data_IF_815759565513
#
_entry.id   IF_815759565513
#
_cell.length_a   1.000
_cell.length_b   1.000
_cell.length_c   1.000
_cell.angle_alpha   90.00
_cell.angle_beta   90.00
_cell.angle_gamma   90.00
#
_symmetry.space_group_name_H-M   'P 1'
#
loop_
_entity.id
_entity.type
_entity.pdbx_description
1 polymer ?
#
# COMPACT_ATOMS: atom_id res chain seq x y z
N UNK A 1 15.91 22.82 -71.37
CA UNK A 1 15.82 21.52 -71.28
C UNK A 1 17.70 21.40 -70.67
N UNK A 2 17.32 21.42 -69.44
CA UNK A 2 18.79 21.43 -68.47
C UNK A 2 19.12 19.73 -68.50
N UNK A 3 20.50 19.06 -68.95
CA UNK A 3 20.75 18.09 -68.16
C UNK A 3 21.98 18.20 -67.65
N UNK A 4 21.96 17.74 -66.20
CA UNK A 4 23.22 17.61 -65.27
C UNK A 4 23.46 16.46 -65.40
N UNK A 5 25.45 16.49 -65.27
CA UNK A 5 25.58 15.16 -65.31
C UNK A 5 25.84 14.96 -63.73
N UNK A 6 26.42 13.99 -63.68
CA UNK A 6 26.42 13.16 -62.05
C UNK A 6 27.49 13.91 -61.36
N UNK A 7 26.71 14.09 -59.90
CA UNK A 7 27.65 14.18 -59.03
C UNK A 7 27.72 13.29 -58.13
N UNK A 8 28.60 12.49 -57.75
CA UNK A 8 29.06 11.55 -56.71
C UNK A 8 28.14 11.82 -55.38
N UNK A 9 26.57 11.23 -55.24
CA UNK A 9 26.57 11.63 -53.42
C UNK A 9 26.88 10.57 -52.63
N UNK A 10 27.89 11.06 -51.91
CA UNK A 10 28.53 10.30 -50.44
C UNK A 10 27.19 9.80 -50.26
N UNK A 11 26.91 8.08 -49.84
CA UNK A 11 26.25 7.90 -48.95
C UNK A 11 26.28 7.84 -47.85
N UNK A 12 26.10 8.52 -46.79
CA UNK A 12 26.08 8.66 -45.36
C UNK A 12 24.85 7.81 -44.58
N UNK A 13 25.37 6.52 -44.66
CA UNK A 13 25.25 5.58 -44.13
C UNK A 13 25.22 6.14 -42.08
N UNK A 14 24.42 5.69 -40.74
CA UNK A 14 24.47 6.12 -39.95
C UNK A 14 25.88 5.24 -39.26
N UNK A 15 26.95 5.66 -38.53
CA UNK A 15 27.78 4.78 -38.35
C UNK A 15 27.14 3.75 -36.69
N UNK A 16 26.79 2.54 -37.44
CA UNK A 16 26.36 1.48 -36.10
C UNK A 16 27.98 1.09 -35.36
N UNK A 17 28.05 1.87 -34.49
CA UNK A 17 28.98 1.31 -33.22
C UNK A 17 29.02 -0.11 -32.94
N UNK A 18 30.44 -0.51 -32.98
CA UNK A 18 30.57 -1.99 -32.46
C UNK A 18 29.84 -2.48 -30.94
N UNK A 19 29.70 -3.51 -30.63
CA UNK A 19 28.95 -3.60 -29.00
C UNK A 19 30.40 -3.30 -28.09
N UNK A 20 31.63 -3.53 -28.49
CA UNK A 20 32.70 -3.30 -27.44
C UNK A 20 32.73 -1.51 -27.27
N UNK A 21 32.32 -0.91 -28.36
CA UNK A 21 32.19 0.83 -28.27
C UNK A 21 31.29 1.35 -27.65
N UNK A 22 30.10 0.37 -28.00
CA UNK A 22 28.72 0.95 -26.89
C UNK A 22 28.67 0.54 -25.55
N UNK A 23 30.03 -0.64 -25.33
CA UNK A 23 29.95 -0.80 -23.86
C UNK A 23 31.08 0.01 -23.01
N UNK A 24 31.40 0.75 -24.15
CA UNK A 24 32.63 2.20 -23.42
C UNK A 24 31.95 3.51 -23.14
N UNK A 25 30.84 3.88 -23.87
CA UNK A 25 29.96 5.05 -24.05
C UNK A 25 29.29 4.51 -22.99
N UNK A 26 28.10 3.08 -22.63
CA UNK A 26 27.57 2.99 -21.69
C UNK A 26 28.31 3.22 -19.91
N UNK A 27 29.82 2.79 -20.05
CA UNK A 27 30.02 3.45 -18.56
C UNK A 27 30.47 4.33 -18.17
N UNK A 28 30.38 5.49 -19.02
CA UNK A 28 30.29 6.78 -18.97
C UNK A 28 28.87 7.31 -18.88
N UNK A 29 27.92 6.88 -19.42
CA UNK A 29 26.34 7.19 -19.23
C UNK A 29 25.75 6.59 -17.50
N UNK A 30 26.47 5.01 -17.34
CA UNK A 30 26.09 4.64 -16.18
C UNK A 30 26.51 5.74 -14.76
N UNK A 31 28.14 5.91 -15.25
CA UNK A 31 28.25 7.35 -13.86
C UNK A 31 27.40 8.40 -14.07
N UNK A 32 27.16 8.97 -15.40
CA UNK A 32 26.10 10.43 -15.38
C UNK A 32 24.90 10.17 -14.86
N UNK A 33 23.99 9.25 -15.12
CA UNK A 33 22.88 8.89 -14.62
C UNK A 33 22.80 8.24 -12.95
N UNK A 34 23.75 7.37 -12.67
CA UNK A 34 23.80 7.55 -10.96
C UNK A 34 24.25 8.53 -10.06
N UNK A 35 24.81 9.89 -10.74
CA UNK A 35 25.02 11.28 -10.11
C UNK A 35 23.40 12.33 -10.27
N UNK A 36 22.57 11.92 -11.15
CA UNK A 36 21.50 12.22 -11.45
C UNK A 36 20.63 11.74 -10.21
N UNK A 37 20.55 10.26 -10.06
CA UNK A 37 20.10 10.00 -9.86
C UNK A 37 20.06 10.09 -7.87
N UNK A 38 21.51 10.45 -7.77
CA UNK A 38 21.73 10.74 -6.32
C UNK A 38 20.90 12.12 -6.02
N UNK A 39 20.80 12.52 -6.81
CA UNK A 39 20.67 14.48 -7.06
C UNK A 39 19.04 14.57 -6.90
N UNK A 40 18.41 13.58 -7.61
CA UNK A 40 16.65 13.42 -7.72
C UNK A 40 16.30 12.25 -6.34
N UNK A 41 17.15 11.52 -5.78
CA UNK A 41 16.66 10.13 -5.27
C UNK A 41 16.05 8.75 -6.49
N UNK A 42 15.06 9.51 -7.31
CA UNK A 42 14.61 8.28 -8.27
C UNK A 42 15.19 8.68 -9.59
N UNK A 43 14.62 7.92 -10.71
CA UNK A 43 14.76 7.99 -12.31
C UNK A 43 13.30 7.27 -13.02
N UNK A 44 12.88 7.76 -13.45
CA UNK A 44 11.52 7.22 -14.30
C UNK A 44 12.76 6.22 -15.64
N UNK A 45 11.88 5.58 -16.16
CA UNK A 45 11.88 4.63 -17.50
C UNK A 45 12.00 5.79 -18.39
N UNK A 46 10.99 6.36 -18.51
CA UNK A 46 10.80 7.89 -19.36
C UNK A 46 11.65 8.56 -19.82
N UNK A 47 12.77 8.96 -18.40
CA UNK A 47 13.65 10.03 -18.27
C UNK A 47 15.07 9.06 -18.74
N UNK A 48 15.27 7.79 -18.74
CA UNK A 48 16.33 6.95 -18.81
C UNK A 48 16.44 6.86 -20.26
N UNK A 49 15.01 6.73 -21.32
CA UNK A 49 15.00 6.85 -22.81
C UNK A 49 14.77 7.80 -23.23
N UNK A 50 14.57 9.08 -22.60
CA UNK A 50 14.83 10.48 -23.17
C UNK A 50 16.54 10.65 -23.53
N UNK A 51 17.55 10.32 -22.47
CA UNK A 51 18.81 10.88 -21.44
C UNK A 51 19.85 9.95 -22.55
N UNK A 52 19.03 8.59 -23.05
CA UNK A 52 19.81 7.41 -23.55
C UNK A 52 20.52 8.06 -24.93
N UNK A 53 21.68 7.75 -25.32
CA UNK A 53 21.81 7.95 -26.55
C UNK A 53 21.41 7.07 -27.21
N UNK A 54 21.69 7.40 -28.38
CA UNK A 54 20.62 6.78 -29.75
C UNK A 54 21.74 5.80 -30.49
N UNK A 55 22.73 5.98 -29.85
CA UNK A 55 23.53 4.80 -30.42
C UNK A 55 23.22 3.88 -29.86
N UNK A 56 23.11 4.00 -28.59
CA UNK A 56 22.68 1.91 -27.86
C UNK A 56 21.68 1.89 -28.22
N UNK A 57 22.03 0.14 -29.06
CA UNK A 57 20.47 -0.11 -29.44
C UNK A 57 20.32 -1.63 -29.05
N UNK A 58 21.56 -2.10 -28.33
CA UNK A 58 21.99 -3.40 -28.29
C UNK A 58 21.34 -3.75 -26.75
N UNK A 59 20.17 -5.01 -27.11
CA UNK A 59 19.31 -4.98 -26.00
C UNK A 59 20.27 -5.55 -24.54
N UNK A 60 21.14 -6.70 -25.01
CA UNK A 60 22.09 -7.38 -24.09
C UNK A 60 22.48 -6.10 -22.92
N UNK A 61 23.24 -5.07 -23.84
CA UNK A 61 23.75 -3.71 -23.20
C UNK A 61 23.17 -2.95 -22.49
N UNK A 62 21.47 -2.65 -22.63
CA UNK A 62 20.92 -1.89 -22.17
C UNK A 62 20.26 -3.09 -20.88
N UNK A 63 20.47 -4.64 -21.25
CA UNK A 63 19.99 -5.02 -19.65
C UNK A 63 21.32 -4.64 -19.10
N UNK A 64 22.67 -4.69 -19.19
CA UNK A 64 23.67 -4.50 -18.63
C UNK A 64 23.72 -3.18 -17.99
N UNK A 65 23.35 -2.07 -18.56
CA UNK A 65 23.22 -0.75 -17.77
C UNK A 65 22.07 -0.64 -16.88
N UNK A 66 20.80 -1.27 -16.98
CA UNK A 66 19.65 -1.68 -16.05
C UNK A 66 20.40 -1.74 -14.38
N UNK A 67 20.75 -2.89 -14.86
CA UNK A 67 21.38 -3.92 -13.99
C UNK A 67 22.98 -3.32 -12.92
N UNK A 68 23.68 -2.28 -13.81
CA UNK A 68 24.38 -1.52 -12.99
C UNK A 68 23.72 -0.18 -12.41
N UNK A 69 22.62 0.56 -12.72
CA UNK A 69 22.29 1.38 -12.29
C UNK A 69 21.34 0.98 -10.68
N UNK A 70 20.83 -0.28 -10.91
CA UNK A 70 20.47 -1.10 -9.90
C UNK A 70 21.37 -1.47 -8.95
N UNK A 71 22.49 -2.08 -9.36
CA UNK A 71 24.07 -2.06 -8.38
C UNK A 71 24.21 -1.05 -7.89
N UNK A 72 23.73 0.46 -8.15
CA UNK A 72 24.32 1.79 -7.64
C UNK A 72 23.44 2.50 -7.09
N UNK A 73 22.28 1.54 -6.47
CA UNK A 73 21.50 2.34 -5.59
C UNK A 73 20.78 3.36 -6.06
N UNK A 74 20.23 3.09 -7.79
CA UNK A 74 18.89 3.92 -8.40
C UNK A 74 17.95 3.59 -8.39
N UNK A 75 16.80 3.76 -7.53
CA UNK A 75 15.88 3.47 -7.70
C UNK A 75 14.96 3.91 -8.88
N UNK A 76 14.25 2.75 -9.29
CA UNK A 76 13.81 3.37 -11.25
C UNK A 76 12.30 2.88 -10.94
N UNK A 77 11.53 3.74 -11.19
CA UNK A 77 10.09 4.00 -11.24
C UNK A 77 9.52 3.99 -12.23
N UNK A 78 8.31 2.86 -12.85
CA UNK A 78 7.58 3.35 -14.46
C UNK A 78 6.42 4.27 -14.41
N UNK A 79 6.28 5.28 -13.12
CA UNK A 79 5.36 6.11 -13.50
C UNK A 79 6.14 7.77 -13.40
N UNK A 80 5.35 8.46 -13.98
CA UNK A 80 6.08 10.20 -13.96
C UNK A 80 4.87 10.50 -13.26
N UNK A 81 4.91 10.15 -11.81
CA UNK A 81 4.11 10.95 -10.97
C UNK A 81 4.46 11.86 -10.08
N UNK A 82 4.51 13.02 -11.03
CA UNK A 82 4.48 14.30 -10.66
C UNK A 82 4.00 14.40 -8.79
N UNK A 83 5.18 14.76 -8.35
CA UNK A 83 5.51 15.13 -7.20
C UNK A 83 4.31 14.95 -6.16
N UNK A 84 3.83 14.23 -5.31
CA UNK A 84 4.02 13.74 -3.90
C UNK A 84 3.88 12.93 -3.01
N UNK A 85 4.60 12.97 -1.90
CA UNK A 85 5.36 12.59 -0.81
C UNK A 85 6.46 11.35 -0.89
N UNK A 86 7.53 12.09 -0.40
CA UNK A 86 8.68 11.82 0.73
C UNK A 86 7.64 10.29 1.32
N UNK A 87 8.34 9.42 1.01
CA UNK A 87 7.56 8.06 1.60
C UNK A 87 9.14 7.12 1.76
N UNK A 88 9.48 6.91 2.99
CA UNK A 88 10.44 6.32 3.56
C UNK A 88 10.04 4.74 3.01
N UNK A 89 11.46 3.77 2.13
CA UNK A 89 11.51 2.27 2.33
C UNK A 89 10.78 1.47 2.95
N UNK A 90 10.26 0.98 1.82
CA UNK A 90 9.90 -0.43 1.75
C UNK A 90 10.78 -1.23 2.36
N UNK A 91 11.04 -1.68 3.49
CA UNK A 91 11.20 -3.11 3.64
C UNK A 91 10.81 -3.66 5.01
N UNK A 92 10.62 -4.72 4.67
CA UNK A 92 9.74 -5.56 5.87
C UNK A 92 8.08 -5.99 6.04
N UNK A 93 7.66 -7.01 5.20
CA UNK A 93 6.27 -7.53 5.98
C UNK A 93 7.15 -9.23 6.01
N UNK A 94 8.21 -10.09 6.87
CA UNK A 94 8.05 -11.64 6.68
C UNK A 94 7.25 -11.35 8.00
N UNK A 95 6.03 -11.90 7.63
CA UNK A 95 4.95 -12.58 8.89
C UNK A 95 5.17 -14.00 9.20
N UNK A 96 5.40 -14.39 10.46
CA UNK A 96 5.38 -15.21 10.80
C UNK A 96 3.82 -16.30 11.46
N UNK A 97 3.30 -16.66 10.46
CA UNK A 97 2.56 -17.62 10.79
C UNK A 97 2.07 -18.67 9.72
N UNK A 98 2.84 -19.95 9.61
CA UNK A 98 2.27 -20.66 8.79
C UNK A 98 2.24 -22.03 9.33
N UNK A 99 1.27 -22.22 9.91
CA UNK A 99 1.10 -23.56 10.10
C UNK A 99 -0.54 -23.86 10.07
N UNK A 100 -0.55 -24.96 9.49
CA UNK A 100 -2.34 -25.96 9.70
C UNK A 100 -2.93 -25.54 8.11
N UNK A 101 -2.61 -25.06 7.06
CA UNK A 101 -3.73 -26.32 6.69
C UNK A 101 -2.82 -27.16 5.46
N UNK A 102 -2.98 -28.06 5.49
CA UNK A 102 -2.39 -29.25 4.93
C UNK A 102 -3.38 -30.58 4.47
N UNK A 103 -4.42 -29.84 3.40
CA UNK A 103 -5.00 -30.95 2.50
C UNK A 103 -5.86 -29.96 1.23
N UNK A 104 -4.96 -30.12 0.28
CA UNK A 104 -5.63 -29.80 -1.12
C UNK A 104 -5.11 -29.87 -2.61
N UNK A 105 -3.85 -29.80 -2.67
CA UNK A 105 -2.40 -30.19 -3.18
C UNK A 105 -1.84 -31.40 -4.16
N UNK A 106 -2.59 -31.96 -4.79
CA UNK A 106 -2.87 -33.46 -4.84
C UNK A 106 -3.34 -33.54 -6.65
N UNK A 107 -3.74 -31.98 -7.01
CA UNK A 107 -4.17 -31.67 -8.71
C UNK A 107 -3.08 -30.98 -9.26
N UNK A 108 -2.05 -30.30 -8.48
CA UNK A 108 -1.23 -29.36 -9.43
C UNK A 108 0.17 -30.23 -9.89
N UNK A 109 -0.17 -31.84 -9.96
CA UNK A 109 1.16 -32.09 -10.43
C UNK A 109 1.14 -32.88 -12.04
N UNK A 110 -0.46 -32.86 -12.13
CA UNK A 110 -0.19 -33.74 -13.50
C UNK A 110 -0.33 -32.93 -14.41
N UNK A 111 -0.02 -31.31 -14.68
CA UNK A 111 0.06 -30.33 -15.75
C UNK A 111 1.21 -29.92 -16.52
N UNK A 112 2.55 -30.18 -15.64
CA UNK A 112 4.08 -29.66 -15.64
C UNK A 112 4.11 -30.38 -17.46
N UNK A 113 3.95 -30.78 -18.18
CA UNK A 113 4.14 -31.16 -19.32
C UNK A 113 4.15 -30.37 -20.35
N UNK A 114 3.13 -29.28 -20.43
CA UNK A 114 2.78 -28.07 -21.57
C UNK A 114 3.55 -26.80 -20.97
N UNK A 115 4.35 -26.67 -20.47
CA UNK A 115 5.12 -25.40 -19.68
C UNK A 115 6.17 -25.49 -21.12
N UNK A 116 6.53 -26.16 -22.06
CA UNK A 116 7.79 -25.93 -22.85
C UNK A 116 7.46 -24.96 -23.64
N UNK A 117 6.47 -24.72 -24.18
CA UNK A 117 5.24 -23.81 -25.49
C UNK A 117 4.59 -22.33 -24.58
N UNK A 118 5.28 -21.43 -24.15
CA UNK A 118 4.55 -20.41 -24.54
C UNK A 118 4.58 -19.74 -22.84
N UNK A 119 5.46 -18.83 -23.25
CA UNK A 119 5.48 -17.42 -21.89
C UNK A 119 4.41 -16.20 -22.72
N UNK A 120 3.34 -16.83 -22.26
CA UNK A 120 1.96 -15.55 -22.59
C UNK A 120 1.96 -15.54 -21.69
N UNK A 121 2.19 -14.08 -20.64
CA UNK A 121 1.86 -13.72 -19.60
C UNK A 121 -0.03 -13.76 -19.22
N UNK A 122 -0.84 -13.82 -20.60
CA UNK A 122 -2.25 -13.55 -20.53
C UNK A 122 -2.57 -14.84 -20.52
N UNK A 123 -2.34 -16.31 -21.31
CA UNK A 123 -2.46 -17.46 -20.72
C UNK A 123 -2.11 -18.15 -19.33
N UNK A 124 -0.88 -17.54 -18.72
CA UNK A 124 -0.56 -17.71 -17.17
C UNK A 124 -1.44 -17.01 -16.33
N UNK A 125 -2.13 -15.42 -16.71
CA UNK A 125 -3.46 -15.10 -15.85
C UNK A 125 -4.55 -15.81 -16.27
N UNK A 126 -4.46 -15.96 -17.49
CA UNK A 126 -5.97 -16.90 -17.48
C UNK A 126 -5.92 -18.48 -16.96
N UNK A 127 -4.80 -18.74 -16.75
CA UNK A 127 -5.23 -20.70 -16.03
C UNK A 127 -5.03 -20.04 -14.55
N UNK A 128 -4.46 -19.10 -13.99
CA UNK A 128 -4.36 -18.79 -12.57
C UNK A 128 -6.12 -17.94 -12.03
N UNK A 129 -6.52 -17.58 -13.36
CA UNK A 129 -7.93 -17.10 -12.54
C UNK A 129 -8.95 -18.20 -13.07
N UNK A 130 -8.83 -19.20 -13.92
CA UNK A 130 -9.84 -20.22 -14.24
C UNK A 130 -9.62 -21.59 -13.23
N UNK A 131 -8.48 -21.41 -12.14
CA UNK A 131 -8.18 -22.12 -11.15
C UNK A 131 -8.72 -21.96 -9.82
N UNK A 132 -9.48 -20.31 -10.22
CA UNK A 132 -10.13 -19.82 -8.78
C UNK A 132 -11.36 -20.38 -9.13
N UNK A 133 -12.46 -21.05 -8.34
CA UNK A 133 -13.80 -21.51 -8.60
C UNK A 133 -14.56 -20.04 -8.15
N UNK A 134 -15.32 -19.37 -8.47
CA UNK A 134 -16.38 -18.50 -8.60
C UNK A 134 -17.25 -18.79 -7.31
N UNK A 135 -17.26 -17.23 -6.09
CA UNK A 135 -17.95 -17.27 -5.08
C UNK A 135 -19.19 -17.82 -5.23
N UNK A 136 -20.03 -18.98 -4.68
CA UNK A 136 -21.32 -18.67 -4.26
C UNK A 136 -21.82 -17.65 -3.67
N UNK A 137 -23.33 -17.05 -3.57
CA UNK A 137 -23.55 -16.61 -2.30
C UNK A 137 -23.42 -16.48 -0.94
N UNK A 138 -23.60 -17.61 -0.61
CA UNK A 138 -22.85 -17.78 0.87
C UNK A 138 -21.47 -17.51 1.35
N UNK A 139 -20.45 -17.82 0.14
CA UNK A 139 -19.35 -17.49 -0.01
C UNK A 139 -19.28 -15.89 0.11
N UNK A 140 -19.82 -15.67 -0.50
CA UNK A 140 -19.40 -13.97 -0.25
C UNK A 140 -20.42 -13.31 1.00
N UNK A 141 -21.30 -13.83 1.50
CA UNK A 141 -21.71 -13.36 2.58
C UNK A 141 -20.94 -14.25 4.17
N UNK A 142 -19.83 -15.18 3.50
CA UNK A 142 -19.25 -15.61 4.74
C UNK A 142 -18.04 -14.38 4.91
N UNK A 143 -17.47 -14.29 3.45
CA UNK A 143 -16.01 -13.32 3.55
C UNK A 143 -16.75 -12.05 3.67
N UNK A 144 -17.78 -11.36 3.87
CA UNK A 144 -18.21 -10.27 4.60
C UNK A 144 -18.26 -10.35 6.02
N UNK A 145 -18.92 -11.22 6.50
CA UNK A 145 -18.62 -11.42 8.10
C UNK A 145 -17.62 -11.70 8.58
N UNK A 146 -16.18 -12.08 7.68
CA UNK A 146 -15.33 -12.32 8.15
C UNK A 146 -14.81 -10.74 8.43
N UNK A 147 -14.62 -10.74 7.09
CA UNK A 147 -14.00 -8.88 6.65
C UNK A 147 -14.77 -8.09 7.96
N UNK A 148 -15.90 -7.85 7.99
CA UNK A 148 -16.69 -7.34 9.35
C UNK A 148 -16.44 -7.61 10.64
N UNK A 149 -15.95 -8.88 11.00
CA UNK A 149 -15.66 -9.05 12.41
C UNK A 149 -14.18 -8.58 12.77
N UNK A 150 -13.18 -9.09 11.67
CA UNK A 150 -11.93 -7.85 11.70
C UNK A 150 -11.85 -6.54 11.56
N UNK A 151 -12.27 -6.19 11.15
CA UNK A 151 -12.96 -4.53 11.23
C UNK A 151 -12.92 -4.21 12.48
N UNK A 152 -14.37 -4.63 13.23
CA UNK A 152 -14.17 -4.96 14.36
C UNK A 152 -13.30 -5.41 15.59
N UNK A 153 -12.63 -6.16 15.60
CA UNK A 153 -11.61 -6.47 16.01
C UNK A 153 -10.23 -5.54 15.87
N UNK A 154 -9.79 -4.90 14.93
CA UNK A 154 -8.88 -3.88 14.80
C UNK A 154 -9.24 -2.59 15.67
N UNK A 155 -10.99 -2.59 15.92
CA UNK A 155 -11.15 -0.60 16.30
C UNK A 155 -11.13 -1.37 17.71
N UNK A 156 -11.77 -2.30 18.30
CA UNK A 156 -11.53 -2.97 19.52
C UNK A 156 -10.34 -2.95 20.27
N UNK A 157 -9.01 -2.94 19.23
CA UNK A 157 -7.95 -3.23 20.07
C UNK A 157 -6.99 -1.57 19.88
N UNK A 158 -7.51 -0.76 18.96
CA UNK A 158 -7.25 0.67 19.03
C UNK A 158 -7.84 1.10 20.48
N UNK A 159 -9.26 0.69 20.52
CA UNK A 159 -10.10 1.44 22.11
C UNK A 159 -9.19 0.44 23.30
N UNK A 160 -8.79 -0.47 23.15
CA UNK A 160 -7.88 -1.26 24.64
C UNK A 160 -6.37 -0.38 24.72
N UNK A 161 -6.10 0.50 23.54
CA UNK A 161 -4.62 1.70 23.94
C UNK A 161 -4.86 3.05 24.34
N UNK A 162 -4.20 3.42 25.45
CA UNK A 162 -4.58 5.09 25.70
C UNK A 162 -4.41 5.68 24.60
N UNK A 163 -3.10 5.51 23.63
CA UNK A 163 -2.58 6.41 22.79
C UNK A 163 -3.77 6.28 21.26
N UNK A 164 -4.17 4.82 21.01
CA UNK A 164 -5.61 4.47 20.68
C UNK A 164 -6.71 5.67 20.75
N UNK A 165 -7.15 5.72 21.74
CA UNK A 165 -8.18 6.94 21.93
C UNK A 165 -7.81 7.72 21.73
N UNK A 166 -6.44 8.42 21.96
CA UNK A 166 -6.37 10.00 21.54
C UNK A 166 -5.72 10.15 20.33
N UNK A 167 -5.65 9.41 19.48
CA UNK A 167 -5.97 9.05 17.97
C UNK A 167 -7.12 9.25 17.17
N UNK A 168 -8.44 8.49 18.11
CA UNK A 168 -9.31 8.91 17.48
C UNK A 168 -10.35 10.44 18.10
N UNK A 169 -9.90 10.98 19.28
CA UNK A 169 -10.14 12.00 19.57
C UNK A 169 -9.24 13.16 18.87
N UNK A 170 -8.42 13.32 18.29
CA UNK A 170 -7.70 13.57 17.34
C UNK A 170 -8.50 14.25 16.09
N UNK A 171 -9.39 12.84 15.70
CA UNK A 171 -10.09 12.95 14.23
C UNK A 171 -10.81 13.56 14.37
N UNK A 172 -11.91 13.83 15.42
CA UNK A 172 -12.47 14.69 15.68
C UNK A 172 -11.66 16.46 15.42
N UNK A 173 -10.95 16.57 16.22
CA UNK A 173 -10.30 17.97 16.04
C UNK A 173 -9.59 17.98 14.62
N UNK A 174 -9.48 17.22 13.77
CA UNK A 174 -8.91 17.53 12.42
C UNK A 174 -10.31 17.55 11.32
N UNK A 175 -11.61 16.95 11.69
CA UNK A 175 -13.06 17.52 11.39
C UNK A 175 -13.01 18.53 11.18
N UNK A 176 -12.88 19.23 13.16
CA UNK A 176 -13.51 20.44 12.91
C UNK A 176 -12.41 21.35 12.56
N UNK A 177 -11.33 21.16 12.41
CA UNK A 177 -10.11 21.85 11.49
C UNK A 177 -10.18 22.22 10.08
N UNK A 178 -11.65 21.09 9.28
CA UNK A 178 -11.36 21.13 7.74
C UNK A 178 -10.42 20.15 7.25
N UNK A 179 -9.90 19.44 7.83
CA UNK A 179 -7.96 18.78 7.45
C UNK A 179 -9.39 17.06 6.69
N UNK A 180 -9.75 17.27 7.17
CA UNK A 180 -10.47 15.67 6.99
C UNK A 180 -11.99 16.11 6.84
N UNK A 181 -12.56 15.62 5.30
CA UNK A 181 -13.99 16.01 4.61
C UNK A 181 -14.90 15.04 5.39
N UNK A 182 -16.20 14.89 6.04
CA UNK A 182 -17.17 14.00 6.15
C UNK A 182 -16.88 12.83 5.17
N UNK A 183 -17.02 12.78 3.78
CA UNK A 183 -16.84 12.15 2.94
C UNK A 183 -15.75 11.18 2.87
N UNK A 184 -14.68 11.49 3.71
CA UNK A 184 -13.57 10.68 3.50
C UNK A 184 -13.44 9.26 5.36
N UNK A 185 -14.76 10.12 5.90
CA UNK A 185 -14.60 9.42 7.04
C UNK A 185 -15.96 8.16 7.03
N UNK A 186 -16.84 8.60 6.64
CA UNK A 186 -18.26 7.54 6.29
C UNK A 186 -18.36 6.45 4.91
N UNK A 187 -18.32 5.51 5.20
CA UNK A 187 -18.67 4.30 3.80
C UNK A 187 -19.93 4.95 3.48
N UNK A 188 -20.46 4.75 1.76
CA UNK A 188 -21.15 5.51 1.24
C UNK A 188 -22.04 6.62 0.74
N UNK A 189 -21.01 7.70 1.04
CA UNK A 189 -20.87 8.87 1.26
C UNK A 189 -19.73 9.25 -0.06
N UNK A 190 -19.09 8.67 -0.80
CA UNK A 190 -18.22 8.48 -1.82
C UNK A 190 -18.76 9.08 -3.53
N UNK A 191 -20.13 8.84 -3.57
CA UNK A 191 -20.67 9.12 -4.63
C UNK A 191 -21.28 10.40 -4.69
N UNK A 192 -20.74 11.16 -5.92
CA UNK A 192 -20.68 12.79 -5.42
C UNK A 192 -22.47 12.85 -5.97
N UNK A 193 -23.35 12.41 -6.47
CA UNK A 193 -24.78 12.28 -6.22
C UNK A 193 -25.20 12.58 -5.08
N UNK A 194 -24.67 11.63 -4.43
CA UNK A 194 -25.18 11.57 -2.59
C UNK A 194 -25.55 13.03 -2.12
N UNK A 195 -27.10 13.67 -1.75
CA UNK A 195 -27.32 14.08 -1.16
C UNK A 195 -27.74 13.76 0.59
N UNK A 196 -26.56 14.79 0.97
CA UNK A 196 -26.91 14.37 2.24
C UNK A 196 -26.30 15.55 3.56
N UNK A 197 -26.78 15.60 4.65
CA UNK A 197 -26.44 16.65 5.47
C UNK A 197 -25.38 16.46 5.98
N UNK A 198 -24.32 17.03 5.60
CA UNK A 198 -22.72 17.30 6.34
C UNK A 198 -23.06 17.39 7.77
N UNK A 199 -23.59 18.31 8.48
CA UNK A 199 -24.26 19.19 9.62
C UNK A 199 -24.37 17.57 10.90
N UNK A 200 -25.53 16.78 9.85
CA UNK A 200 -26.06 15.53 10.89
C UNK A 200 -24.91 14.57 11.06
N UNK A 201 -23.83 14.21 9.78
CA UNK A 201 -22.70 13.24 10.57
C UNK A 201 -21.68 14.23 11.24
N UNK A 202 -21.28 15.15 11.00
CA UNK A 202 -20.47 16.24 11.72
C UNK A 202 -21.00 15.49 13.45
N UNK A 203 -22.44 15.89 13.81
CA UNK A 203 -22.42 15.39 14.97
C UNK A 203 -22.90 14.38 15.43
N UNK A 204 -22.96 13.42 14.35
CA UNK A 204 -22.45 11.95 14.51
C UNK A 204 -21.35 11.72 15.24
N UNK A 205 -20.03 12.38 14.50
CA UNK A 205 -19.15 12.00 14.54
C UNK A 205 -18.78 12.63 16.12
N UNK A 206 -19.07 13.77 15.82
CA UNK A 206 -18.99 14.80 17.72
C UNK A 206 -19.62 13.52 19.24
N UNK A 207 -20.55 13.10 18.87
CA UNK A 207 -20.96 12.52 19.71
C UNK A 207 -20.53 11.05 20.30
N UNK A 208 -19.88 10.80 19.34
CA UNK A 208 -18.80 9.19 19.17
C UNK A 208 -17.62 9.91 19.88
N UNK A 209 -17.12 11.08 19.50
CA UNK A 209 -16.00 11.83 20.60
C UNK A 209 -16.16 12.01 21.96
N UNK A 210 -17.06 12.47 22.32
CA UNK A 210 -17.89 12.70 23.59
C UNK A 210 -18.20 11.22 24.11
N UNK A 211 -18.72 9.99 23.75
CA UNK A 211 -18.33 8.82 23.91
C UNK A 211 -17.07 8.12 24.59
N UNK A 212 -15.90 8.60 23.60
CA UNK A 212 -14.70 7.75 23.85
C UNK A 212 -13.56 8.54 24.79
N UNK A 213 -14.20 10.08 24.94
CA UNK A 213 -13.40 10.98 26.12
C UNK A 213 -14.09 10.55 27.51
N UNK A 214 -15.11 10.29 27.58
CA UNK A 214 -15.95 9.38 29.29
C UNK A 214 -14.75 8.13 28.61
N UNK A 215 -14.73 7.46 27.79
CA UNK A 215 -14.13 6.17 27.83
C UNK A 215 -13.25 6.52 28.25
N UNK A 216 -12.35 7.20 28.04
CA UNK A 216 -10.30 7.73 28.24
C UNK A 216 -10.42 7.58 29.73
N UNK A 217 -11.17 8.98 30.31
CA UNK A 217 -11.34 9.21 31.79
C UNK A 217 -11.92 7.63 32.60
N UNK A 218 -13.00 7.15 32.35
CA UNK A 218 -13.48 5.81 32.86
C UNK A 218 -12.26 5.29 32.84
N UNK A 219 -11.43 4.78 31.97
CA UNK A 219 -10.18 3.57 31.75
C UNK A 219 -8.99 4.20 32.46
N UNK A 220 -8.99 5.40 32.01
CA UNK A 220 -7.14 5.88 33.10
C UNK A 220 -7.18 5.26 34.16
N UNK A 221 -7.98 5.19 35.54
CA UNK A 221 -7.32 4.55 36.51
C UNK A 221 -6.90 3.04 36.56
N UNK A 222 -7.70 1.99 35.22
CA UNK A 222 -7.54 1.39 35.13
C UNK A 222 -6.22 0.32 34.21
N UNK A 223 -5.76 1.26 33.43
CA UNK A 223 -4.93 1.05 32.47
C UNK A 223 -3.26 1.46 33.64
N UNK A 224 -3.41 3.08 34.23
CA UNK A 224 -2.62 2.90 35.41
C UNK A 224 -2.49 1.94 35.84
N UNK A 225 -3.52 1.21 36.90
CA UNK A 225 -3.51 -0.31 37.51
C UNK A 225 -2.39 -1.18 36.98
N UNK A 226 -2.93 -1.55 35.52
CA UNK A 226 -2.27 -2.71 34.84
C UNK A 226 -0.94 -2.36 34.46
N UNK A 227 -0.31 -1.15 34.51
CA UNK A 227 0.86 -0.71 34.49
C UNK A 227 1.90 -1.34 35.31
N UNK A 228 1.50 -1.94 36.38
CA UNK A 228 2.14 -2.00 38.03
C UNK A 228 2.25 -3.00 37.72
N UNK A 229 3.83 -3.47 37.76
CA UNK A 229 4.03 -4.91 37.81
C UNK A 229 4.08 -5.80 39.13
N UNK A 230 3.08 -6.92 39.67
CA UNK A 230 2.90 -7.78 40.89
C UNK A 230 1.66 -7.08 41.16
N UNK A 231 0.33 -6.78 40.70
CA UNK A 231 -0.98 -6.93 40.85
C UNK A 231 -1.36 -8.66 40.83
N UNK A 232 -2.23 -8.88 42.17
CA UNK A 232 -2.84 -10.37 42.02
C UNK A 232 -3.70 -10.56 40.92
N UNK A 233 -3.49 -11.93 40.24
CA UNK A 233 -3.92 -12.44 39.04
C UNK A 233 -5.39 -12.02 38.63
N UNK A 234 -5.88 -12.56 39.95
CA UNK A 234 -7.31 -12.42 39.97
C UNK A 234 -8.01 -10.73 39.88
N UNK A 235 -7.31 -10.13 40.69
CA UNK A 235 -7.88 -8.35 40.36
C UNK A 235 -6.87 -7.86 38.68
N UNK A 236 -5.84 -8.58 38.25
CA UNK A 236 -5.98 -8.01 36.88
C UNK A 236 -6.88 -8.43 36.33
N UNK A 237 -7.13 -9.57 35.91
CA UNK A 237 -8.36 -10.40 35.25
C UNK A 237 -9.59 -9.72 35.34
N UNK A 238 -10.23 -9.62 36.49
CA UNK A 238 -11.25 -8.59 36.96
C UNK A 238 -11.18 -6.92 36.38
N UNK A 239 -10.27 -6.46 36.45
CA UNK A 239 -10.00 -5.46 35.56
C UNK A 239 -10.03 -5.12 34.50
N UNK A 240 -9.29 -6.11 33.57
CA UNK A 240 -9.10 -6.33 32.09
C UNK A 240 -10.43 -6.87 31.58
N UNK A 241 -11.51 -7.31 32.51
CA UNK A 241 -12.88 -7.94 32.27
C UNK A 241 -13.71 -6.86 32.07
N UNK A 242 -13.82 -5.61 33.39
CA UNK A 242 -14.08 -4.23 33.81
C UNK A 242 -13.69 -3.49 32.42
N UNK A 243 -12.40 -3.46 32.17
CA UNK A 243 -11.85 -2.63 30.57
C UNK A 243 -12.65 -3.32 29.49
N UNK A 244 -12.87 -4.85 29.02
CA UNK A 244 -13.79 -4.93 28.02
C UNK A 244 -14.79 -4.58 27.55
N UNK A 245 -15.59 -4.99 29.15
CA UNK A 245 -16.83 -4.53 28.99
C UNK A 245 -17.60 -3.31 28.90
N UNK A 246 -16.00 -2.25 29.20
CA UNK A 246 -16.68 -0.87 28.81
C UNK A 246 -15.86 -0.29 27.37
N UNK A 247 -15.12 -1.07 27.14
CA UNK A 247 -14.75 -1.25 25.43
C UNK A 247 -15.78 -1.49 25.06
N UNK A 248 -16.59 -2.64 25.05
CA UNK A 248 -17.89 -3.37 23.95
C UNK A 248 -18.94 -2.29 24.33
N UNK A 249 -19.16 -1.27 25.33
CA UNK A 249 -19.91 -0.14 25.45
C UNK A 249 -19.76 1.10 24.45
N UNK A 250 -18.74 1.59 24.47
CA UNK A 250 -18.12 2.56 23.35
C UNK A 250 -18.07 1.41 22.04
N UNK A 251 -17.55 0.78 21.34
CA UNK A 251 -17.68 -0.11 20.54
C UNK A 251 -19.41 -0.08 19.85
N UNK A 252 -20.00 -0.10 20.37
CA UNK A 252 -21.81 0.03 19.84
C UNK A 252 -22.02 1.49 19.48
N UNK A 253 -20.75 2.33 19.60
CA UNK A 253 -21.06 4.13 19.41
C UNK A 253 -20.55 4.01 17.96
N UNK A 254 -19.12 2.76 17.56
CA UNK A 254 -18.68 2.75 16.86
C UNK A 254 -19.43 1.72 15.30
N UNK A 255 -19.80 1.11 15.94
CA UNK A 255 -21.20 0.09 14.92
C UNK A 255 -21.57 1.28 14.33
N UNK A 256 -22.76 2.27 15.18
CA UNK A 256 -23.38 2.77 14.80
C UNK A 256 -22.96 3.94 13.64
N UNK A 257 -21.76 4.50 13.37
CA UNK A 257 -21.14 5.50 12.30
C UNK A 257 -20.25 4.29 11.69
N UNK A 258 -20.85 4.11 10.33
CA UNK A 258 -20.36 3.43 9.33
C UNK A 258 -19.00 3.75 8.80
N UNK A 259 -18.00 3.82 9.44
CA UNK A 259 -16.53 4.22 8.88
C UNK A 259 -15.69 3.59 7.88
N UNK A 260 -15.32 4.37 7.03
CA UNK A 260 -14.86 4.23 5.92
C UNK A 260 -13.14 3.21 5.65
N UNK A 261 -13.06 2.11 5.58
CA UNK A 261 -11.78 1.32 5.70
C UNK A 261 -10.66 2.29 5.72
N UNK A 262 -10.56 2.55 4.75
CA UNK A 262 -9.39 4.14 4.79
C UNK A 262 -9.21 5.18 6.04
N UNK A 263 -9.99 5.39 6.33
CA UNK A 263 -10.00 6.24 8.02
C UNK A 263 -10.13 5.30 9.00
N UNK A 264 -10.01 4.28 9.38
CA UNK A 264 -10.04 2.86 9.86
C UNK A 264 -8.50 2.58 10.09
N UNK A 265 -8.24 2.49 9.05
CA UNK A 265 -6.75 1.80 8.30
C UNK A 265 -5.41 3.35 8.42
N UNK A 266 -6.06 4.51 8.34
CA UNK A 266 -5.03 5.87 8.98
C UNK A 266 -5.27 5.49 10.52
N UNK A 267 -5.98 5.35 11.21
CA UNK A 267 -5.98 5.02 12.76
C UNK A 267 -4.64 4.19 12.48
N UNK A 268 -4.90 3.22 12.35
CA UNK A 268 -4.06 1.85 12.50
C UNK A 268 -2.69 2.37 11.90
N UNK A 269 -2.24 2.48 11.14
CA UNK A 269 -1.04 3.55 10.61
C UNK A 269 -0.47 4.50 11.30
N UNK A 270 -1.02 6.04 12.00
CA UNK A 270 -1.22 6.17 12.96
C UNK A 270 -0.56 5.48 14.00
N UNK A 271 -1.71 4.30 14.57
CA UNK A 271 -1.17 4.11 15.99
C UNK A 271 0.08 3.00 15.47
N UNK A 272 0.31 2.47 14.73
CA UNK A 272 1.41 1.90 14.70
C UNK A 272 2.73 2.32 14.46
N UNK A 273 2.89 3.61 13.70
CA UNK A 273 3.37 4.33 14.09
C UNK A 273 3.98 5.09 15.61
N UNK A 274 3.04 4.77 16.54
CA UNK A 274 3.44 5.46 18.05
C UNK A 274 3.87 4.43 19.12
N UNK A 275 3.90 3.10 18.30
CA UNK A 275 4.14 2.06 19.36
C UNK A 275 5.56 1.42 19.10
#
# INVERSE_FOLDING_TARGET
MANIPQEVVASTAPKELSVAQQQEAIKEEILRFTKLAREKGFLTIEEINDLLPAEIIEPAVLDSFMQALEVGGVIITELSEKKEEEGEAGAFLADPNKEEDEDDDDDDKKSSEEDAKGNDPVRLYLRKMGSVSLLTREGEVEIARRIEKGEREIVKAILLSPIGTDEIIQLGTRLDQGRIKVKAIFRGLEDEETQYNEQEYIDKVHELIGHVKIYKEKTRAAFAALRVEGQPFKTKQETEKALMDLNNEVMAHFESINFNRKTINRIVIKFKNLV
#
